data_IF_578103338541
#
_entry.id   IF_578103338541
#
_cell.length_a   1.000
_cell.length_b   1.000
_cell.length_c   1.000
_cell.angle_alpha   90.00
_cell.angle_beta   90.00
_cell.angle_gamma   90.00
#
_symmetry.space_group_name_H-M   'P 1'
#
loop_
_entity.id
_entity.type
_entity.pdbx_description
1 polymer ?
#
# COMPACT_ATOMS: atom_id res chain seq x y z
N UNK A 1 8.74 12.28 -1.66
CA UNK A 1 8.16 11.31 -1.18
C UNK A 1 8.14 9.82 -1.58
N UNK A 2 8.15 8.99 -0.63
CA UNK A 2 8.54 7.25 -1.06
C UNK A 2 7.05 7.26 -0.72
N UNK A 3 6.76 5.63 -1.38
CA UNK A 3 5.70 5.00 -1.03
C UNK A 3 6.29 3.57 0.23
N UNK A 4 5.50 2.91 0.77
CA UNK A 4 6.71 2.28 1.31
C UNK A 4 5.07 0.95 1.57
N UNK A 5 4.89 0.99 1.01
CA UNK A 5 3.44 -0.39 0.76
C UNK A 5 3.83 -1.62 0.55
N UNK A 6 4.91 -1.46 -0.60
CA UNK A 6 5.82 -3.00 -0.31
C UNK A 6 6.06 -4.23 0.76
N UNK A 7 7.07 -2.57 1.47
CA UNK A 7 7.44 -2.97 2.77
C UNK A 7 6.40 -3.40 3.81
N UNK A 8 5.67 -2.82 3.77
CA UNK A 8 4.75 -2.61 4.80
C UNK A 8 3.80 -4.51 4.14
N UNK A 9 3.87 -4.47 3.13
CA UNK A 9 2.90 -5.76 2.67
C UNK A 9 3.63 -7.21 3.57
N UNK A 10 5.20 -6.92 2.87
CA UNK A 10 5.92 -7.69 2.95
C UNK A 10 6.10 -8.04 4.44
N UNK A 11 6.11 -6.91 5.40
CA UNK A 11 6.56 -7.42 7.08
C UNK A 11 5.17 -7.85 7.35
N UNK A 12 3.83 -7.90 6.37
CA UNK A 12 3.03 -9.08 7.18
C UNK A 12 2.86 -9.97 6.69
N UNK A 13 3.85 -10.98 5.75
CA UNK A 13 3.67 -11.60 5.44
C UNK A 13 2.77 -11.80 4.13
N UNK A 14 1.69 -11.03 3.66
CA UNK A 14 0.53 -10.85 2.45
C UNK A 14 1.19 -10.39 1.11
N UNK A 15 0.62 -11.74 0.20
CA UNK A 15 1.05 -11.61 -1.00
C UNK A 15 0.01 -10.34 -1.80
N UNK A 16 0.83 -9.59 -3.03
CA UNK A 16 -0.40 -9.34 -3.73
C UNK A 16 -1.88 -9.79 -4.10
N UNK A 17 -2.09 -10.90 -4.30
CA UNK A 17 -3.20 -11.56 -4.87
C UNK A 17 -4.13 -11.20 -3.23
N UNK A 18 -3.58 -11.72 -2.01
CA UNK A 18 -4.31 -11.56 -0.79
C UNK A 18 -4.61 -10.23 -0.51
N UNK A 19 -3.82 -9.41 -0.95
CA UNK A 19 -3.85 -7.76 -0.96
C UNK A 19 -5.07 -7.44 -1.72
N UNK A 20 -5.14 -8.08 -3.29
CA UNK A 20 -6.25 -7.24 -4.09
C UNK A 20 -7.80 -8.06 -3.47
N UNK A 21 -7.21 -9.16 -2.34
CA UNK A 21 -8.78 -9.71 -2.11
C UNK A 21 -9.57 -8.82 -0.42
N UNK A 22 -8.27 -7.97 -0.26
CA UNK A 22 -8.71 -7.65 1.04
C UNK A 22 -9.46 -6.31 0.59
N UNK A 23 -8.50 -5.62 -0.36
CA UNK A 23 -8.95 -4.15 -0.52
C UNK A 23 -9.11 -3.71 -1.24
N UNK A 24 -9.68 -4.87 -2.33
CA UNK A 24 -10.49 -4.73 -3.53
C UNK A 24 -9.70 -3.51 -4.99
N UNK A 25 -8.59 -3.69 -4.73
CA UNK A 25 -7.50 -2.58 -5.43
C UNK A 25 -7.21 -3.91 -6.75
N UNK A 26 -7.07 -3.97 -7.59
CA UNK A 26 -6.48 -4.80 -8.64
C UNK A 26 -5.23 -5.08 -8.59
N UNK A 27 -4.50 -6.53 -8.27
CA UNK A 27 -3.16 -6.58 -8.08
C UNK A 27 -2.46 -5.79 -8.90
N UNK A 28 -2.63 -5.95 -10.26
CA UNK A 28 -2.09 -4.27 -10.99
C UNK A 28 -1.88 -2.95 -11.00
N UNK A 29 -2.53 -2.67 -10.28
CA UNK A 29 -2.48 -1.59 -9.41
C UNK A 29 -2.07 -1.55 -8.45
N UNK A 30 -2.12 -2.53 -7.28
CA UNK A 30 -1.28 -2.42 -6.06
C UNK A 30 0.09 -2.59 -6.89
N UNK A 31 0.61 -3.29 -7.44
CA UNK A 31 1.93 -3.27 -8.21
C UNK A 31 2.64 -2.36 -8.53
N UNK A 32 1.99 -1.35 -9.09
CA UNK A 32 2.00 -0.32 -9.73
C UNK A 32 2.86 1.15 -8.63
N UNK A 33 1.71 0.87 -7.79
CA UNK A 33 2.02 1.87 -6.70
C UNK A 33 3.45 1.48 -5.74
N UNK A 34 3.25 -0.53 -5.72
CA UNK A 34 4.39 -0.44 -5.07
C UNK A 34 5.72 -0.37 -5.79
N UNK A 35 5.82 -0.10 -7.10
CA UNK A 35 6.97 -0.01 -7.94
C UNK A 35 7.43 1.68 -7.83
N UNK A 36 6.30 2.48 -7.59
CA UNK A 36 6.06 4.24 -7.77
C UNK A 36 6.17 4.82 -9.06
N UNK A 37 5.16 3.61 -9.37
CA UNK A 37 4.48 4.21 -10.83
C UNK A 37 3.89 5.17 -10.99
N UNK A 38 2.55 4.97 -9.95
CA UNK A 38 1.52 5.33 -9.90
C UNK A 38 1.37 5.98 -8.31
N UNK A 39 0.95 7.09 -8.53
CA UNK A 39 1.09 7.36 -6.77
C UNK A 39 -0.35 7.08 -6.16
N UNK A 40 -0.66 6.70 -5.08
CA UNK A 40 -1.63 5.70 -4.89
C UNK A 40 -2.80 7.54 -3.81
N UNK A 41 -4.10 7.62 -3.92
CA UNK A 41 -4.99 8.05 -3.71
C UNK A 41 -4.80 8.47 -1.84
N UNK A 42 -5.63 8.98 -1.21
CA UNK A 42 -5.38 8.52 0.41
C UNK A 42 -6.47 7.58 0.61
N UNK A 43 -7.45 7.20 -0.21
CA UNK A 43 -8.73 6.37 -0.04
C UNK A 43 -7.80 5.01 -0.28
N UNK A 44 -7.12 5.05 -1.47
CA UNK A 44 -6.12 3.76 -1.42
C UNK A 44 -5.15 3.35 -0.68
N UNK A 45 -4.82 4.17 -0.08
CA UNK A 45 -3.88 4.15 1.70
C UNK A 45 -4.21 3.36 2.30
N UNK A 46 -5.72 4.18 2.66
CA UNK A 46 -6.78 3.43 3.58
C UNK A 46 -7.21 2.25 3.85
N UNK A 47 -7.43 1.95 2.39
CA UNK A 47 -7.94 0.80 1.81
C UNK A 47 -6.85 -0.83 2.64
N UNK A 48 -5.60 -0.32 2.01
CA UNK A 48 -4.29 -0.72 2.27
C UNK A 48 -4.15 -0.68 3.91
N UNK A 49 -4.28 0.02 4.46
CA UNK A 49 -3.51 0.18 5.86
C UNK A 49 -4.23 -0.82 6.70
N UNK A 50 -5.66 -0.38 6.66
CA UNK A 50 -6.64 -1.48 7.03
C UNK A 50 -6.53 -2.81 6.94
N UNK A 51 -6.24 -3.21 5.80
CA UNK A 51 -5.87 -4.51 5.03
C UNK A 51 -4.86 -5.29 6.04
N UNK A 52 -3.95 -4.33 6.11
CA UNK A 52 -2.43 -4.37 6.51
C UNK A 52 -2.40 -4.51 8.17
N UNK A 53 -3.24 -3.83 8.80
CA UNK A 53 -3.80 -3.46 10.50
C UNK A 53 -2.53 -2.85 10.67
N UNK A 54 -2.45 -1.45 9.83
CA UNK A 54 -1.37 -0.68 10.20
C UNK A 54 -1.97 0.81 9.98
N UNK A 55 -1.13 1.75 10.65
CA UNK A 55 -1.43 3.47 9.82
C UNK A 55 -1.20 3.34 8.80
N UNK A 56 -2.00 4.68 8.05
CA UNK A 56 -1.46 5.24 6.75
C UNK A 56 -0.44 5.82 6.64
N UNK A 57 0.65 6.34 8.29
CA UNK A 57 1.33 6.77 8.28
C UNK A 57 2.88 6.07 8.02
N UNK A 58 2.28 5.32 7.81
CA UNK A 58 3.42 3.89 8.02
C UNK A 58 3.60 3.47 6.27
N UNK A 59 2.37 3.93 5.77
CA UNK A 59 2.77 3.53 3.89
C UNK A 59 3.40 4.46 3.29
N UNK A 60 4.29 5.59 3.82
CA UNK A 60 4.91 6.67 2.70
C UNK A 60 5.65 7.05 3.63
N UNK A 61 6.62 7.96 3.02
CA UNK A 61 7.71 8.74 4.09
C UNK A 61 7.96 9.90 3.09
N UNK A 62 8.00 11.03 3.71
CA UNK A 62 7.97 12.31 3.25
C UNK A 62 8.87 13.42 4.27
N UNK A 63 9.44 13.96 3.89
CA UNK A 63 9.75 15.73 4.86
C UNK A 63 8.82 16.28 5.30
N UNK A 64 7.24 16.40 4.47
CA UNK A 64 6.46 17.12 5.05
C UNK A 64 5.08 16.12 5.82
N UNK A 65 5.81 14.53 6.33
CA UNK A 65 5.24 14.23 7.28
C UNK A 65 4.25 14.44 8.55
#
# INVERSE_FOLDING_TARGET
MEVLTWQARIKKNVTLKQLEQMTGISKTTLNTIENGQTSPTLRQLEAIAIALNTKISELYDSEYK
#
